data_IF_907256501899
#
_entry.id   IF_907256501899
#
_cell.length_a   1.000
_cell.length_b   1.000
_cell.length_c   1.000
_cell.angle_alpha   90.00
_cell.angle_beta   90.00
_cell.angle_gamma   90.00
#
_symmetry.space_group_name_H-M   'P 1'
#
loop_
_entity.id
_entity.type
_entity.pdbx_description
1 polymer ?
#
# COMPACT_ATOMS: atom_id res chain seq x y z
N UNK A 1 -24.26 -18.12 14.00
CA UNK A 1 -22.69 -17.99 14.30
C UNK A 1 -21.79 -17.21 13.54
N UNK A 2 -22.07 -18.29 12.52
CA UNK A 2 -20.41 -18.39 11.88
C UNK A 2 -20.31 -16.98 10.60
N UNK A 3 -21.67 -16.30 10.58
CA UNK A 3 -21.43 -15.06 9.76
C UNK A 3 -20.91 -13.94 10.57
N UNK A 4 -21.66 -14.35 11.57
CA UNK A 4 -21.18 -12.89 12.83
C UNK A 4 -19.77 -13.12 12.75
N UNK A 5 -19.04 -14.07 13.52
CA UNK A 5 -17.01 -14.35 13.08
C UNK A 5 -16.83 -13.94 11.62
N UNK A 6 -17.40 -14.36 10.85
CA UNK A 6 -16.93 -13.74 8.82
C UNK A 6 -17.02 -12.33 8.76
N UNK A 7 -18.05 -11.68 9.51
CA UNK A 7 -18.02 -10.65 9.41
C UNK A 7 -16.82 -9.40 9.97
N UNK A 8 -16.65 -10.24 11.10
CA UNK A 8 -15.64 -9.41 11.93
C UNK A 8 -14.63 -9.82 11.64
N UNK A 9 -14.12 -11.07 10.90
CA UNK A 9 -13.09 -10.81 10.52
C UNK A 9 -12.79 -10.00 9.37
N UNK A 10 -13.44 -9.88 8.45
CA UNK A 10 -13.37 -9.07 7.33
C UNK A 10 -13.04 -7.51 7.95
N UNK A 11 -14.00 -7.17 9.19
CA UNK A 11 -13.77 -5.89 9.47
C UNK A 11 -12.79 -5.70 10.19
N UNK A 12 -11.95 -6.47 10.84
CA UNK A 12 -10.43 -6.93 11.35
C UNK A 12 -9.52 -6.69 10.33
N UNK A 13 -9.72 -7.55 9.33
CA UNK A 13 -8.59 -7.24 7.66
C UNK A 13 -8.55 -5.89 7.33
N UNK A 14 -9.91 -5.85 6.75
CA UNK A 14 -10.05 -3.80 6.47
C UNK A 14 -9.16 -2.75 7.56
N UNK A 15 -9.38 -2.65 8.62
CA UNK A 15 -9.17 -2.09 10.00
C UNK A 15 -7.46 -2.11 9.39
N UNK A 16 -6.65 -3.33 9.45
CA UNK A 16 -5.19 -4.02 9.61
C UNK A 16 -4.89 -3.11 8.42
N UNK A 17 -5.54 -3.18 6.85
CA UNK A 17 -5.51 -2.87 5.57
C UNK A 17 -4.88 -1.38 5.73
N UNK A 18 -6.18 -0.89 5.95
CA UNK A 18 -5.88 0.66 6.22
C UNK A 18 -5.47 1.36 7.16
N UNK A 19 -4.45 0.77 8.46
CA UNK A 19 -3.96 1.04 9.38
C UNK A 19 -2.46 0.99 8.75
N UNK A 20 -2.12 -0.02 7.76
CA UNK A 20 -0.51 -0.54 7.23
C UNK A 20 -0.59 0.96 6.09
N UNK A 21 -1.69 0.70 5.47
CA UNK A 21 -1.54 1.69 4.65
C UNK A 21 -1.64 3.38 5.04
N UNK A 22 -2.25 3.62 6.17
CA UNK A 22 -1.63 5.16 6.80
C UNK A 22 -0.45 4.88 7.57
N UNK A 23 0.33 4.02 8.05
CA UNK A 23 1.24 4.02 9.07
C UNK A 23 2.04 3.54 7.89
N UNK A 24 2.19 3.07 6.79
CA UNK A 24 3.42 3.03 5.68
C UNK A 24 3.92 4.50 4.54
N UNK A 25 2.98 5.42 5.03
CA UNK A 25 3.06 6.73 4.25
C UNK A 25 3.87 7.61 5.10
N UNK A 26 5.33 7.47 4.68
CA UNK A 26 6.36 8.85 4.75
C UNK A 26 7.78 7.91 4.68
N UNK A 27 8.07 8.67 3.64
CA UNK A 27 9.57 8.46 2.70
C UNK A 27 9.97 7.22 2.42
N UNK A 28 9.84 6.81 1.47
CA UNK A 28 10.71 5.87 0.83
C UNK A 28 10.94 4.49 1.60
N UNK A 29 10.66 4.10 2.35
CA UNK A 29 10.70 2.94 3.26
C UNK A 29 9.77 1.97 3.04
N UNK A 30 10.81 0.84 2.73
CA UNK A 30 10.24 -0.26 2.12
C UNK A 30 8.93 -1.38 2.95
N UNK A 31 8.08 -1.82 2.62
CA UNK A 31 7.28 -2.38 3.18
C UNK A 31 7.97 -3.62 3.83
N UNK A 32 7.72 -3.49 5.49
CA UNK A 32 8.62 -5.24 5.77
C UNK A 32 8.18 -6.75 5.44
N UNK A 33 6.86 -6.71 5.68
CA UNK A 33 5.93 -8.11 4.96
C UNK A 33 6.29 -8.07 3.47
N UNK A 34 6.48 -6.89 3.06
CA UNK A 34 6.40 -7.25 1.10
C UNK A 34 7.33 -6.05 0.57
N UNK A 35 8.39 -6.10 0.27
CA UNK A 35 9.64 -6.14 -0.34
C UNK A 35 8.85 -6.43 -2.01
N UNK A 36 8.74 -7.25 -2.55
CA UNK A 36 8.55 -7.29 -3.66
C UNK A 36 7.30 -6.54 -4.58
N UNK A 37 6.26 -5.86 -3.61
CA UNK A 37 5.23 -5.19 -3.98
C UNK A 37 6.06 -3.75 -4.16
N UNK A 38 6.82 -3.51 -3.19
CA UNK A 38 7.86 -2.10 -3.37
C UNK A 38 8.47 -1.97 -4.46
N UNK A 39 8.98 -2.83 -4.98
CA UNK A 39 10.30 -3.19 -5.89
C UNK A 39 9.53 -3.16 -7.49
N UNK A 40 8.39 -3.60 -7.16
CA UNK A 40 6.93 -3.32 -8.56
C UNK A 40 6.70 -2.03 -8.77
N UNK A 41 6.23 -1.40 -7.73
CA UNK A 41 5.37 -0.34 -7.68
C UNK A 41 6.48 0.92 -8.40
N UNK A 42 7.93 0.69 -7.41
CA UNK A 42 9.05 1.68 -8.03
C UNK A 42 9.46 1.58 -8.99
N UNK A 43 9.46 0.49 -10.06
CA UNK A 43 10.01 0.24 -11.41
C UNK A 43 9.11 0.88 -12.24
N UNK A 44 7.81 0.53 -11.73
CA UNK A 44 6.53 1.27 -12.39
C UNK A 44 6.28 2.72 -12.28
N UNK A 45 6.99 3.28 -11.35
CA UNK A 45 6.81 4.67 -11.19
C UNK A 45 8.33 5.77 -12.05
N UNK A 46 9.38 4.74 -11.91
CA UNK A 46 10.16 5.27 -13.13
C UNK A 46 10.06 5.22 -14.31
N UNK A 47 9.40 4.57 -14.83
CA UNK A 47 8.52 5.06 -16.23
C UNK A 47 7.70 5.83 -16.38
N UNK A 48 6.98 6.34 -15.40
CA UNK A 48 6.06 7.53 -15.63
C UNK A 48 6.63 8.75 -15.82
N UNK A 49 6.42 9.43 -16.73
CA UNK A 49 6.81 10.87 -16.85
C UNK A 49 6.46 12.12 -15.50
N UNK A 50 7.31 12.34 -15.04
CA UNK A 50 7.28 13.21 -13.65
C UNK A 50 7.02 14.43 -14.13
N UNK A 51 6.53 15.56 -13.40
CA UNK A 51 6.46 16.75 -13.57
C UNK A 51 7.13 17.70 -13.45
N UNK A 52 8.48 17.43 -13.79
CA UNK A 52 9.41 18.25 -14.10
C UNK A 52 9.39 18.59 -15.36
N UNK A 53 9.31 17.86 -16.26
CA UNK A 53 9.15 17.52 -17.61
C UNK A 53 8.18 18.85 -18.22
N UNK A 54 7.23 19.29 -17.46
CA UNK A 54 5.64 20.07 -18.27
C UNK A 54 6.31 21.05 -17.46
N UNK A 55 7.49 21.73 -16.88
CA UNK A 55 7.61 22.63 -16.64
C UNK A 55 9.21 23.62 -17.62
N UNK A 56 9.02 22.91 -18.84
CA UNK A 56 10.06 23.90 -19.62
C UNK A 56 9.53 24.01 -21.01
#
# INVERSE_FOLDING_TARGET
MLWLVSMMLVALLLAGAVTAYVAYPRRGRRLPLAPALGTALERGVQHLPTLDNARR
#
